data_IF_368812821325
#
_entry.id   IF_368812821325
#
_cell.length_a   1.000
_cell.length_b   1.000
_cell.length_c   1.000
_cell.angle_alpha   90.00
_cell.angle_beta   90.00
_cell.angle_gamma   90.00
#
_symmetry.space_group_name_H-M   'P 1'
#
loop_
_entity.id
_entity.type
_entity.pdbx_description
1 polymer ?
#
# COMPACT_ATOMS: atom_id res chain seq x y z
N UNK A 1 -25.96 -12.27 -16.36
CA UNK A 1 -25.71 -11.84 -17.86
C UNK A 1 -26.33 -10.66 -17.66
N UNK A 2 -25.55 -9.56 -17.67
CA UNK A 2 -26.09 -7.69 -18.29
C UNK A 2 -25.88 -7.16 -19.80
N UNK A 3 -26.54 -6.28 -19.99
CA UNK A 3 -26.30 -6.09 -21.08
C UNK A 3 -26.04 -4.36 -21.05
N UNK A 4 -24.60 -3.86 -21.78
CA UNK A 4 -24.37 -2.18 -21.45
C UNK A 4 -24.90 -1.85 -22.45
N UNK A 5 -25.69 -0.74 -22.55
CA UNK A 5 -26.05 0.18 -23.51
C UNK A 5 -24.97 0.97 -24.02
N UNK A 6 -25.16 0.84 -25.58
CA UNK A 6 -23.51 1.44 -25.96
C UNK A 6 -23.90 2.87 -26.35
N UNK A 7 -25.07 3.47 -26.02
CA UNK A 7 -25.03 4.97 -25.74
C UNK A 7 -24.88 5.43 -24.55
N UNK A 8 -25.09 5.01 -23.44
CA UNK A 8 -24.97 5.49 -22.15
C UNK A 8 -24.19 4.63 -21.01
N UNK A 9 -23.43 3.70 -21.74
CA UNK A 9 -22.66 2.28 -20.86
C UNK A 9 -23.26 2.04 -19.84
N UNK A 10 -25.04 2.34 -19.11
CA UNK A 10 -25.20 1.57 -18.04
C UNK A 10 -25.58 0.11 -18.22
N UNK A 11 -25.35 -0.45 -17.19
CA UNK A 11 -25.74 -2.20 -17.16
C UNK A 11 -26.99 -2.50 -16.40
N UNK A 12 -27.46 -2.85 -17.98
CA UNK A 12 -28.86 -3.79 -17.57
C UNK A 12 -29.22 -5.02 -17.21
N UNK A 13 -29.71 -5.82 -16.29
CA UNK A 13 -29.93 -6.91 -15.64
C UNK A 13 -30.74 -7.76 -16.78
N UNK A 14 -30.22 -8.78 -17.52
CA UNK A 14 -31.35 -9.45 -18.50
C UNK A 14 -32.33 -9.93 -17.80
N UNK A 15 -33.80 -10.26 -18.27
CA UNK A 15 -34.36 -10.75 -17.57
C UNK A 15 -34.14 -12.64 -17.16
N UNK A 16 -34.74 -13.38 -16.08
CA UNK A 16 -34.10 -14.61 -15.94
C UNK A 16 -34.52 -15.75 -16.32
N UNK A 17 -35.71 -15.91 -16.82
CA UNK A 17 -36.17 -16.87 -17.31
C UNK A 17 -35.53 -17.82 -18.63
N UNK A 18 -34.68 -16.88 -19.63
CA UNK A 18 -33.76 -18.12 -20.47
C UNK A 18 -32.02 -17.78 -19.79
N UNK A 19 -32.16 -17.12 -19.20
CA UNK A 19 -30.70 -16.66 -18.73
C UNK A 19 -29.02 -18.05 -18.85
N UNK A 20 -29.68 -19.17 -18.66
CA UNK A 20 -28.88 -20.47 -18.74
C UNK A 20 -28.54 -20.87 -20.19
N UNK A 21 -29.81 -20.76 -21.02
CA UNK A 21 -29.54 -21.09 -22.42
C UNK A 21 -28.56 -19.86 -23.02
N UNK A 22 -28.83 -18.95 -22.81
CA UNK A 22 -28.27 -17.47 -23.25
C UNK A 22 -26.53 -17.42 -22.81
N UNK A 23 -26.26 -17.34 -21.75
CA UNK A 23 -24.82 -17.91 -21.29
C UNK A 23 -23.97 -18.93 -22.31
N UNK A 24 -24.02 -19.86 -21.97
CA UNK A 24 -24.03 -21.71 -22.72
C UNK A 24 -23.81 -20.95 -24.20
N UNK A 25 -24.82 -20.13 -24.24
CA UNK A 25 -24.62 -19.29 -25.97
C UNK A 25 -23.85 -18.80 -26.15
N UNK A 26 -23.13 -17.73 -25.29
CA UNK A 26 -22.79 -16.37 -25.28
C UNK A 26 -21.26 -17.18 -25.00
N UNK A 27 -20.85 -18.41 -24.59
CA UNK A 27 -19.54 -18.96 -24.33
C UNK A 27 -19.19 -19.45 -25.53
N UNK A 28 -19.91 -20.28 -25.93
CA UNK A 28 -20.04 -20.60 -27.08
C UNK A 28 -19.16 -19.81 -28.65
N UNK A 29 -19.72 -18.66 -28.60
CA UNK A 29 -19.58 -17.37 -29.44
C UNK A 29 -18.38 -16.57 -28.98
N UNK A 30 -17.90 -16.42 -27.59
CA UNK A 30 -16.35 -15.99 -27.17
C UNK A 30 -15.50 -17.22 -27.71
N UNK A 31 -15.87 -18.63 -27.42
CA UNK A 31 -14.67 -19.49 -27.59
C UNK A 31 -14.55 -19.73 -29.36
N UNK A 32 -15.46 -19.75 -29.92
CA UNK A 32 -15.68 -19.77 -31.30
C UNK A 32 -15.22 -18.92 -32.34
N UNK A 33 -15.57 -17.56 -32.14
CA UNK A 33 -15.29 -16.70 -32.42
C UNK A 33 -15.29 -15.14 -32.08
N UNK A 34 -14.66 -15.44 -30.78
CA UNK A 34 -14.54 -14.04 -29.90
C UNK A 34 -12.87 -13.99 -30.20
N UNK A 35 -12.61 -13.18 -30.59
CA UNK A 35 -11.06 -12.07 -30.52
C UNK A 35 -10.81 -11.27 -29.34
N UNK A 36 -9.90 -11.39 -28.83
CA UNK A 36 -9.16 -10.59 -27.65
C UNK A 36 -8.42 -9.81 -27.71
N UNK A 37 -9.41 -8.27 -27.30
CA UNK A 37 -9.31 -6.82 -27.27
C UNK A 37 -8.35 -6.52 -26.35
N UNK A 38 -8.86 -6.92 -24.94
CA UNK A 38 -7.98 -6.58 -24.10
C UNK A 38 -8.26 -7.68 -22.11
N UNK A 39 -7.45 -8.28 -22.16
CA UNK A 39 -7.58 -8.57 -20.61
C UNK A 39 -6.71 -8.11 -19.14
N UNK A 40 -7.20 -8.72 -18.12
CA UNK A 40 -6.82 -9.05 -17.19
C UNK A 40 -6.55 -10.03 -16.36
N UNK A 41 -6.23 -10.36 -15.07
CA UNK A 41 -6.13 -11.58 -14.87
C UNK A 41 -7.26 -12.50 -14.95
N UNK A 42 -8.68 -11.41 -13.95
CA UNK A 42 -10.09 -11.51 -14.41
C UNK A 42 -11.09 -11.30 -15.01
N UNK A 43 -10.68 -10.31 -15.81
CA UNK A 43 -11.97 -9.33 -16.85
C UNK A 43 -11.10 -9.78 -18.18
N UNK A 44 -11.85 -10.24 -19.28
CA UNK A 44 -11.51 -9.97 -20.30
C UNK A 44 -12.37 -9.31 -21.31
N UNK A 45 -12.30 -8.40 -21.84
CA UNK A 45 -13.11 -7.91 -22.98
C UNK A 45 -12.23 -8.37 -24.79
N UNK A 46 -13.91 -8.68 -25.26
CA UNK A 46 -14.09 -9.87 -26.49
C UNK A 46 -14.72 -8.91 -27.12
N UNK A 47 -13.97 -8.67 -28.70
CA UNK A 47 -15.01 -8.40 -29.87
C UNK A 47 -15.10 -10.28 -30.45
N UNK A 48 -16.66 -9.62 -30.96
CA UNK A 48 -17.87 -11.06 -31.08
C UNK A 48 -18.25 -10.41 -32.44
N UNK A 49 -18.95 -11.26 -33.31
CA UNK A 49 -20.27 -11.00 -34.37
C UNK A 49 -21.37 -10.40 -33.95
N UNK A 50 -21.73 -9.45 -33.69
CA UNK A 50 -22.72 -8.65 -32.88
C UNK A 50 -22.56 -7.76 -32.00
N UNK A 51 -21.14 -7.46 -31.55
CA UNK A 51 -21.08 -6.44 -30.55
C UNK A 51 -20.13 -6.95 -29.98
N UNK A 52 -19.45 -6.66 -28.19
CA UNK A 52 -18.57 -6.61 -27.53
C UNK A 52 -19.08 -7.59 -26.26
N UNK A 53 -18.16 -8.31 -26.00
CA UNK A 53 -18.47 -9.48 -24.56
C UNK A 53 -17.15 -9.18 -23.42
N UNK A 54 -17.89 -8.45 -22.36
CA UNK A 54 -17.06 -8.72 -21.37
C UNK A 54 -17.29 -10.21 -20.73
N UNK A 55 -16.50 -10.57 -20.34
CA UNK A 55 -16.14 -11.98 -19.79
C UNK A 55 -15.71 -11.71 -17.74
N UNK A 56 -16.30 -11.49 -17.23
CA UNK A 56 -16.26 -11.73 -15.67
C UNK A 56 -16.03 -12.97 -14.88
N UNK A 57 -14.51 -13.06 -13.93
CA UNK A 57 -14.03 -14.59 -13.42
C UNK A 57 -14.39 -13.53 -12.24
N UNK A 58 -13.79 -15.04 -10.93
CA UNK A 58 -13.63 -14.24 -9.69
C UNK A 58 -12.34 -13.37 -9.23
N UNK A 59 -12.66 -11.76 -9.53
CA UNK A 59 -12.00 -10.68 -8.91
C UNK A 59 -10.98 -11.34 -7.38
N UNK A 60 -9.48 -11.35 -7.53
CA UNK A 60 -9.12 -11.28 -6.29
C UNK A 60 -8.98 -9.54 -5.63
N UNK A 61 -8.35 -9.33 -4.44
CA UNK A 61 -8.77 -8.21 -3.84
C UNK A 61 -8.05 -7.09 -4.68
N UNK A 62 -7.00 -7.17 -5.13
CA UNK A 62 -5.99 -5.86 -5.47
C UNK A 62 -6.74 -5.28 -6.79
N UNK A 63 -7.47 -6.44 -7.72
CA UNK A 63 -8.21 -5.80 -8.64
C UNK A 63 -9.75 -5.65 -8.55
N UNK A 64 -10.15 -5.88 -7.46
CA UNK A 64 -11.44 -5.34 -6.62
C UNK A 64 -10.85 -4.14 -6.34
N UNK A 65 -10.22 -3.75 -5.89
CA UNK A 65 -9.51 -2.43 -5.13
C UNK A 65 -9.06 -1.19 -5.99
N UNK A 66 -8.90 -1.91 -7.03
CA UNK A 66 -8.53 -1.00 -8.14
C UNK A 66 -10.07 -0.80 -9.08
N UNK A 67 -11.01 -1.73 -9.27
CA UNK A 67 -12.47 -1.30 -9.81
C UNK A 67 -12.96 -0.01 -9.03
N UNK A 68 -12.47 -0.43 -7.77
CA UNK A 68 -13.32 0.39 -6.27
C UNK A 68 -12.76 2.00 -6.59
N UNK A 69 -11.39 1.86 -5.99
CA UNK A 69 -10.25 3.53 -6.08
C UNK A 69 -9.19 3.44 -6.82
N UNK A 70 -9.48 3.12 -8.58
CA UNK A 70 -8.53 2.78 -8.91
C UNK A 70 -8.03 4.09 -9.51
N UNK A 71 -8.90 5.61 -9.72
CA UNK A 71 -8.69 7.05 -9.61
C UNK A 71 -7.84 7.80 -8.79
N UNK A 72 -8.03 7.21 -7.26
CA UNK A 72 -7.67 7.72 -6.60
C UNK A 72 -6.28 6.95 -6.01
N UNK A 73 -6.23 5.73 -6.40
CA UNK A 73 -4.33 5.17 -6.65
C UNK A 73 -3.58 5.72 -8.00
N UNK A 74 -4.22 5.56 -8.91
CA UNK A 74 -3.87 6.35 -9.84
C UNK A 74 -3.39 7.83 -10.09
N UNK A 75 -4.46 8.62 -9.19
CA UNK A 75 -4.27 9.96 -8.36
C UNK A 75 -2.58 10.04 -7.61
N UNK A 76 -2.75 9.11 -6.85
CA UNK A 76 -1.82 9.23 -5.72
C UNK A 76 -0.46 8.78 -6.32
N UNK A 77 -0.59 7.75 -7.47
CA UNK A 77 0.81 7.33 -8.31
C UNK A 77 1.61 8.76 -8.77
N UNK A 78 0.09 9.37 -9.29
CA UNK A 78 0.72 10.66 -10.31
C UNK A 78 1.22 11.82 -9.88
N UNK A 79 0.75 11.76 -8.46
CA UNK A 79 0.97 12.77 -7.80
C UNK A 79 2.82 12.32 -7.11
N UNK A 80 2.88 11.22 -7.02
CA UNK A 80 4.11 11.02 -6.41
C UNK A 80 5.22 10.95 -7.70
N UNK A 81 4.71 10.48 -8.95
CA UNK A 81 5.95 10.42 -10.10
C UNK A 81 5.90 11.84 -11.07
N UNK A 82 5.37 12.40 -10.02
CA UNK A 82 4.99 14.41 -10.84
C UNK A 82 6.45 14.93 -10.79
N UNK A 83 7.18 15.42 -11.56
CA UNK A 83 8.31 16.11 -11.67
C UNK A 83 9.24 16.85 -10.67
N UNK A 84 8.03 17.83 -10.15
CA UNK A 84 8.53 18.53 -9.15
C UNK A 84 9.20 18.25 -7.58
N UNK A 85 7.94 16.87 -7.95
CA UNK A 85 9.21 16.46 -6.41
C UNK A 85 10.55 15.66 -6.24
N UNK A 86 10.73 15.08 -8.06
CA UNK A 86 12.39 14.86 -8.43
C UNK A 86 12.95 15.73 -8.51
N UNK A 87 12.82 16.95 -8.61
CA UNK A 87 13.27 18.16 -8.35
C UNK A 87 14.16 18.74 -6.66
N UNK A 88 12.99 18.29 -6.23
CA UNK A 88 13.10 18.44 -4.96
C UNK A 88 14.15 17.74 -4.25
N UNK A 89 14.38 16.26 -4.35
CA UNK A 89 14.70 14.71 -4.65
C UNK A 89 16.65 15.26 -4.55
N UNK A 90 16.36 15.63 -5.54
CA UNK A 90 17.73 15.88 -6.36
C UNK A 90 18.56 16.58 -5.95
N UNK A 91 18.08 18.28 -5.26
CA UNK A 91 18.96 18.60 -4.51
C UNK A 91 18.73 18.94 -3.24
N UNK A 92 17.94 18.12 -2.43
CA UNK A 92 18.58 17.70 -1.12
C UNK A 92 19.57 16.32 -0.97
N UNK A 93 19.50 15.53 -2.31
CA UNK A 93 20.67 14.90 -2.34
C UNK A 93 21.85 15.29 -2.73
N UNK A 94 21.57 16.75 -3.46
CA UNK A 94 23.16 16.92 -3.62
C UNK A 94 24.03 17.84 -2.13
N UNK A 95 22.99 18.55 -1.40
CA UNK A 95 23.99 19.02 -0.33
C UNK A 95 23.70 17.99 0.96
N UNK A 96 23.31 16.60 1.06
CA UNK A 96 24.07 15.61 1.87
C UNK A 96 25.34 15.07 0.91
N UNK A 97 25.43 15.17 -0.68
CA UNK A 97 26.98 14.37 -0.93
C UNK A 97 27.59 15.16 -0.50
N UNK A 98 27.56 16.33 -0.55
CA UNK A 98 28.60 17.49 -0.19
C UNK A 98 28.81 17.74 1.35
N UNK A 99 27.79 17.64 2.06
CA UNK A 99 27.70 17.00 3.87
C UNK A 99 28.48 16.50 4.26
N UNK A 100 28.50 15.26 3.09
CA UNK A 100 29.75 13.88 3.36
C UNK A 100 30.91 14.09 2.94
N UNK A 101 30.74 14.82 1.68
CA UNK A 101 32.34 14.92 1.05
C UNK A 101 33.14 15.86 2.10
N UNK A 102 32.45 16.62 2.93
CA UNK A 102 33.21 17.74 3.94
C UNK A 102 32.72 17.27 5.89
N UNK A 103 32.89 15.54 5.76
CA UNK A 103 33.05 15.55 6.95
C UNK A 103 31.63 15.78 8.39
N UNK A 104 30.37 16.65 7.70
CA UNK A 104 29.94 17.01 8.13
C UNK A 104 28.47 16.26 8.68
N UNK A 105 29.18 15.13 8.25
CA UNK A 105 27.85 14.13 8.58
C UNK A 105 27.04 13.55 9.98
N UNK A 106 27.59 14.11 11.02
CA UNK A 106 26.91 14.27 12.42
C UNK A 106 25.61 14.83 12.61
N UNK A 107 25.21 15.60 11.85
CA UNK A 107 23.80 15.91 11.23
C UNK A 107 23.00 14.14 11.03
N UNK A 108 22.92 13.93 11.65
CA UNK A 108 21.47 12.68 11.62
C UNK A 108 20.43 12.85 10.59
N UNK A 109 20.61 12.12 8.86
CA UNK A 109 19.74 12.07 7.66
C UNK A 109 19.91 10.86 7.66
N UNK A 110 19.19 9.86 8.06
CA UNK A 110 18.83 8.47 8.40
C UNK A 110 18.41 8.32 6.62
N UNK A 111 19.29 8.58 6.10
CA UNK A 111 19.25 8.76 4.87
C UNK A 111 19.46 6.89 4.15
N UNK A 112 19.05 6.24 4.31
CA UNK A 112 19.94 4.93 3.92
C UNK A 112 19.63 4.81 2.27
N UNK A 113 20.97 4.81 1.36
CA UNK A 113 21.02 5.03 -0.33
C UNK A 113 21.18 4.07 -0.58
N UNK A 114 19.46 3.32 -0.95
CA UNK A 114 19.43 2.39 -1.54
C UNK A 114 18.21 2.46 -2.86
N UNK A 115 17.93 1.47 -3.81
CA UNK A 115 17.32 1.87 -5.19
C UNK A 115 16.10 2.66 -5.61
N UNK A 116 15.95 3.82 -4.40
CA UNK A 116 14.79 4.53 -4.69
C UNK A 116 15.40 5.78 -3.99
N UNK A 117 16.33 6.54 -4.30
CA UNK A 117 16.49 7.90 -3.23
C UNK A 117 15.39 9.08 -3.17
N UNK A 118 14.51 8.82 -4.41
CA UNK A 118 13.56 9.75 -4.02
C UNK A 118 12.25 9.57 -3.12
N UNK A 119 12.47 8.33 -2.67
CA UNK A 119 11.15 7.97 -1.33
C UNK A 119 11.60 7.84 -0.41
N UNK A 120 12.98 7.34 -0.21
CA UNK A 120 13.36 8.03 1.25
C UNK A 120 13.26 8.94 1.77
N UNK A 121 13.77 10.06 0.31
CA UNK A 121 13.68 11.72 0.96
C UNK A 121 12.38 12.17 0.87
N UNK A 122 11.02 11.67 0.39
CA UNK A 122 9.68 11.84 0.49
C UNK A 122 9.76 11.27 1.73
N UNK A 123 9.92 10.32 2.18
CA UNK A 123 9.57 9.34 3.27
C UNK A 123 10.35 10.30 4.65
N UNK A 124 11.39 11.09 4.64
CA UNK A 124 11.56 11.91 5.82
C UNK A 124 11.39 13.16 5.55
N UNK A 125 10.46 13.88 4.37
CA UNK A 125 10.18 15.09 4.61
C UNK A 125 9.01 15.05 5.15
N UNK A 126 7.81 14.11 4.74
CA UNK A 126 6.68 13.60 5.09
C UNK A 126 6.22 13.33 6.86
N UNK A 127 7.13 12.33 7.04
CA UNK A 127 7.00 11.84 8.33
C UNK A 127 8.52 11.83 9.21
N UNK A 128 9.26 12.19 9.32
CA UNK A 128 10.50 12.59 9.86
C UNK A 128 11.23 11.19 10.05
N UNK A 129 12.06 10.68 11.12
CA UNK A 129 12.69 10.49 11.19
C UNK A 129 12.41 9.00 12.01
N UNK A 130 11.17 8.82 12.73
CA UNK A 130 10.74 8.10 13.83
C UNK A 130 9.13 8.00 13.85
N UNK A 131 8.02 6.92 13.58
CA UNK A 131 7.32 7.15 13.76
C UNK A 131 6.36 7.45 15.23
N UNK A 132 7.07 7.00 16.35
CA UNK A 132 6.99 7.92 17.79
C UNK A 132 7.84 8.32 18.44
N UNK A 133 7.33 8.92 19.48
CA UNK A 133 8.53 9.57 20.07
C UNK A 133 7.96 10.23 21.51
N UNK A 134 8.66 9.18 22.75
CA UNK A 134 8.06 9.21 23.98
C UNK A 134 8.91 8.68 24.80
N UNK A 135 8.46 8.79 25.96
CA UNK A 135 9.51 7.81 26.89
C UNK A 135 8.35 6.09 27.40
N UNK A 136 8.70 5.20 27.06
CA UNK A 136 8.29 3.98 27.56
C UNK A 136 9.27 3.23 27.79
N UNK A 137 9.36 2.24 29.02
CA UNK A 137 10.53 1.43 29.79
C UNK A 137 9.95 -0.25 29.43
N UNK A 138 11.25 -0.75 29.14
CA UNK A 138 10.98 -1.97 29.11
C UNK A 138 10.90 -2.98 30.41
N UNK A 139 9.68 -3.63 30.68
CA UNK A 139 9.39 -4.11 32.05
C UNK A 139 10.71 -5.40 32.28
N UNK A 140 10.95 -5.43 31.00
CA UNK A 140 12.26 -6.01 31.49
C UNK A 140 13.70 -5.75 31.93
N UNK A 141 14.19 -5.58 31.26
CA UNK A 141 15.22 -4.61 31.37
C UNK A 141 16.02 -3.54 32.14
N UNK A 142 14.71 -2.48 32.23
CA UNK A 142 14.43 -1.19 32.26
C UNK A 142 15.11 0.05 31.61
N UNK A 143 15.37 -0.48 29.73
CA UNK A 143 15.62 0.39 29.00
C UNK A 143 14.86 1.21 28.78
N UNK A 144 14.83 1.68 28.45
CA UNK A 144 13.73 3.31 27.68
C UNK A 144 14.07 3.46 26.76
N UNK A 145 12.77 3.12 25.40
CA UNK A 145 12.38 3.87 24.10
C UNK A 145 12.13 5.18 24.16
N UNK A 146 12.81 6.04 23.46
CA UNK A 146 12.53 7.90 23.19
C UNK A 146 11.97 7.77 21.75
N UNK A 147 12.47 6.65 21.11
CA UNK A 147 11.73 7.72 19.86
C UNK A 147 11.59 5.60 19.10
N UNK A 148 10.43 4.86 18.15
CA UNK A 148 10.22 4.07 17.39
C UNK A 148 10.55 4.68 15.83
N UNK A 149 11.93 4.21 15.51
CA UNK A 149 12.21 4.71 13.94
C UNK A 149 12.15 3.72 12.63
N UNK A 150 11.48 4.38 11.79
CA UNK A 150 10.91 3.67 10.54
C UNK A 150 11.84 2.73 10.03
N UNK A 151 12.81 2.36 10.37
CA UNK A 151 14.00 1.46 10.24
C UNK A 151 13.86 0.29 10.81
N UNK A 152 13.35 0.06 12.48
CA UNK A 152 13.00 -1.03 13.10
C UNK A 152 11.24 -1.53 13.25
N UNK A 153 10.80 -0.27 12.31
CA UNK A 153 9.03 -0.94 12.88
C UNK A 153 8.50 -2.15 12.16
N UNK A 154 9.29 -2.74 11.12
CA UNK A 154 9.35 -3.83 10.80
C UNK A 154 8.74 -4.94 11.44
N UNK A 155 9.70 -4.81 12.85
CA UNK A 155 9.23 -5.73 14.06
C UNK A 155 8.24 -5.69 14.96
N UNK A 156 7.40 -4.44 14.54
CA UNK A 156 6.49 -4.48 15.17
C UNK A 156 5.06 -5.23 14.77
N UNK A 157 4.62 -5.74 16.14
CA UNK A 157 3.46 -6.60 15.98
C UNK A 157 1.71 -6.38 17.20
N UNK A 158 0.98 -6.81 16.52
CA UNK A 158 0.07 -6.69 17.25
C UNK A 158 -0.49 -7.51 17.97
N UNK A 159 -0.46 -6.56 19.59
CA UNK A 159 -0.69 -7.67 20.82
C UNK A 159 -2.48 -7.96 20.92
N UNK A 160 -2.76 -9.12 21.48
CA UNK A 160 -3.93 -9.08 21.62
C UNK A 160 -4.47 -8.23 23.08
N UNK A 161 -5.47 -7.74 22.47
CA UNK A 161 -6.37 -7.06 23.24
C UNK A 161 -8.06 -7.16 23.87
N UNK A 162 -8.41 -7.16 24.83
CA UNK A 162 -9.66 -7.47 25.32
C UNK A 162 -10.52 -6.28 25.03
N UNK A 163 -10.37 -4.90 25.05
CA UNK A 163 -11.46 -3.86 25.24
C UNK A 163 -11.23 -3.17 23.74
N UNK A 164 -11.02 -4.21 22.34
CA UNK A 164 -11.14 -3.47 21.24
C UNK A 164 -10.19 -2.56 20.50
N UNK A 165 -9.08 -2.55 21.74
CA UNK A 165 -8.21 -1.60 21.76
C UNK A 165 -7.12 -1.88 20.79
N UNK A 166 -6.23 -1.09 20.38
CA UNK A 166 -5.20 -1.56 19.30
C UNK A 166 -3.94 -1.38 20.47
N UNK A 167 -2.73 -3.04 20.89
CA UNK A 167 -1.97 -2.45 21.44
C UNK A 167 -0.87 -2.80 20.12
N UNK A 168 0.36 -2.52 20.56
CA UNK A 168 1.49 -2.46 19.67
C UNK A 168 2.47 -2.77 20.62
N UNK A 169 3.53 -4.02 20.02
CA UNK A 169 4.70 -4.73 20.95
C UNK A 169 5.80 -4.00 19.98
N UNK A 170 7.00 -3.31 20.28
CA UNK A 170 7.86 -3.19 19.91
C UNK A 170 8.90 -3.98 20.54
N UNK A 171 9.68 -4.84 19.66
CA UNK A 171 11.29 -5.56 20.06
C UNK A 171 12.27 -4.61 21.29
N UNK A 172 12.10 -4.92 22.34
CA UNK A 172 13.68 -4.53 23.03
C UNK A 172 14.52 -4.96 22.61
N UNK A 173 15.55 -3.41 21.91
CA UNK A 173 16.83 -4.78 21.33
C UNK A 173 17.93 -4.87 22.91
N UNK A 174 17.59 -4.39 23.59
CA UNK A 174 18.39 -4.51 24.90
C UNK A 174 18.18 -6.28 25.48
N UNK A 175 16.95 -6.66 25.13
CA UNK A 175 16.49 -7.93 26.30
C UNK A 175 16.76 -9.29 25.80
N UNK A 176 16.67 -9.42 23.97
CA UNK A 176 16.74 -10.12 23.30
C UNK A 176 15.42 -10.04 22.40
N UNK A 177 15.51 -9.42 21.16
CA UNK A 177 14.39 -9.32 20.09
C UNK A 177 13.52 -10.01 19.62
N UNK A 178 14.06 -11.57 20.01
CA UNK A 178 13.64 -12.96 19.47
C UNK A 178 12.19 -13.01 20.67
N UNK A 179 12.37 -12.83 21.52
CA UNK A 179 11.28 -13.56 22.65
C UNK A 179 9.84 -12.42 22.97
N UNK A 180 8.70 -12.95 22.36
CA UNK A 180 7.39 -12.30 21.46
C UNK A 180 7.28 -11.46 22.87
N UNK A 181 7.59 -12.08 24.74
CA UNK A 181 7.04 -11.07 25.51
C UNK A 181 8.04 -10.06 25.90
N UNK A 182 9.27 -10.41 25.44
CA UNK A 182 10.34 -8.74 25.70
C UNK A 182 9.62 -7.73 24.97
N UNK A 183 8.73 -7.23 24.91
CA UNK A 183 8.40 -5.75 23.73
C UNK A 183 8.37 -4.45 24.91
N UNK A 184 8.17 -3.51 24.34
CA UNK A 184 7.76 -1.89 25.09
C UNK A 184 6.11 -2.11 24.40
N UNK A 185 5.52 -1.96 24.97
CA UNK A 185 4.04 -1.53 25.14
C UNK A 185 3.42 -0.90 24.54
N UNK A 186 2.77 -0.28 23.03
CA UNK A 186 2.26 1.42 23.57
C UNK A 186 0.63 0.89 23.04
N UNK A 187 0.01 1.44 24.10
CA UNK A 187 -1.92 1.29 23.94
C UNK A 187 -2.60 2.40 23.30
N UNK A 188 -3.34 2.33 22.81
CA UNK A 188 -4.91 2.71 22.72
C UNK A 188 -4.73 4.14 21.44
N UNK A 189 -4.68 4.98 21.87
CA UNK A 189 -4.38 6.02 20.91
C UNK A 189 -3.10 6.04 20.23
N UNK A 190 -1.75 5.98 21.33
CA UNK A 190 -0.60 5.99 20.74
C UNK A 190 -0.17 4.75 20.03
N UNK A 191 -0.81 3.69 20.31
CA UNK A 191 -0.54 2.48 19.21
C UNK A 191 -1.47 2.65 17.84
N UNK A 192 -2.55 3.34 18.04
CA UNK A 192 -2.92 3.50 17.03
C UNK A 192 -2.20 4.51 15.65
N UNK A 193 -1.88 5.92 16.29
CA UNK A 193 -1.20 6.45 15.39
C UNK A 193 -0.12 6.05 15.36
N UNK A 194 0.49 5.25 15.92
CA UNK A 194 2.09 4.81 15.33
C UNK A 194 1.76 3.63 14.34
N UNK A 195 0.94 3.04 14.07
CA UNK A 195 0.77 1.81 13.12
C UNK A 195 -0.27 2.46 12.04
N UNK A 196 -0.76 3.70 12.01
CA UNK A 196 -0.87 4.58 11.18
C UNK A 196 0.11 5.26 10.63
N UNK A 197 0.72 5.53 11.13
CA UNK A 197 2.37 6.41 10.41
C UNK A 197 2.89 5.28 9.87
N UNK A 198 3.38 3.86 10.33
CA UNK A 198 4.38 3.19 9.95
C UNK A 198 3.32 2.51 8.54
N UNK A 199 2.35 2.04 8.64
CA UNK A 199 1.28 1.62 7.42
C UNK A 199 1.55 2.48 6.34
N UNK A 200 1.92 3.75 6.16
CA UNK A 200 1.64 4.96 5.38
C UNK A 200 2.99 5.39 4.80
N UNK A 201 4.04 5.18 5.92
CA UNK A 201 5.32 5.52 5.67
C UNK A 201 6.13 4.38 4.61
N UNK A 202 5.31 2.85 4.78
CA UNK A 202 5.66 1.83 3.84
C UNK A 202 5.01 1.61 2.71
N UNK A 203 4.02 2.34 2.48
CA UNK A 203 3.24 2.02 1.01
C UNK A 203 2.89 3.80 0.47
N UNK A 204 4.03 4.71 0.74
CA UNK A 204 4.19 6.05 0.17
C UNK A 204 3.88 6.07 -0.89
N UNK A 205 3.89 5.02 -2.29
CA UNK A 205 4.03 4.72 -3.65
C UNK A 205 2.88 4.27 -3.66
N UNK A 206 2.09 4.27 -2.97
CA UNK A 206 0.85 3.51 -3.01
C UNK A 206 0.73 2.23 -2.70
N UNK A 207 -0.24 1.53 -2.31
CA UNK A 207 -0.76 -0.16 -2.13
C UNK A 207 -0.46 -0.59 -3.61
N UNK A 208 0.30 -1.75 -3.74
CA UNK A 208 0.39 -2.15 -4.95
C UNK A 208 0.07 -3.36 -4.44
#
# INVERSE_FOLDING_TARGET
MWSICDHCARWNLVPSEDRGAQVGRLERIARDRGKLLSATENVALLEVPGGELVRIGRAHLAEAAWWRYGKELQSRRNNYERPGKRIAGYAFGAVALITDGLGLADLSLGIGWGDSPLADILRYRHFGWAAWYGRKDCPFCGSTLRALRYDVSWWTFLLPSEDNRVRLGVPCPRCDPWTPEKVFQLEADEAESVLRRILAYQHITGAS
#
